data_IF_385587912398
#
_entry.id   IF_385587912398
#
_cell.length_a   1.000
_cell.length_b   1.000
_cell.length_c   1.000
_cell.angle_alpha   90.00
_cell.angle_beta   90.00
_cell.angle_gamma   90.00
#
_symmetry.space_group_name_H-M   'P 1'
#
loop_
_entity.id
_entity.type
_entity.pdbx_description
1 polymer ?
#
# COMPACT_ATOMS: atom_id res chain seq x y z
N UNK A 1 10.82 6.18 3.30
CA UNK A 1 9.20 5.23 2.70
C UNK A 1 9.80 4.45 1.81
N UNK A 2 9.30 3.40 1.94
CA UNK A 2 9.23 2.12 0.96
C UNK A 2 8.02 1.56 0.57
N UNK A 3 7.92 1.78 -1.17
CA UNK A 3 6.53 1.46 -1.94
C UNK A 3 6.25 -0.36 -1.71
N UNK A 4 5.28 -0.77 -1.27
CA UNK A 4 4.95 -2.06 -0.86
C UNK A 4 3.80 -2.40 -2.30
N UNK A 5 2.98 -1.49 -1.93
CA UNK A 5 1.81 -1.96 -2.89
C UNK A 5 1.26 -0.62 -4.09
N UNK A 6 1.14 -0.94 -5.41
CA UNK A 6 0.15 0.11 -5.38
C UNK A 6 -0.79 -0.45 -6.56
N UNK A 7 -2.04 0.82 -6.71
CA UNK A 7 -3.22 -0.26 -7.02
C UNK A 7 -3.59 1.01 -8.47
N UNK A 8 -3.77 0.43 -9.51
CA UNK A 8 -3.96 1.10 -11.12
C UNK A 8 -5.10 0.71 -11.51
N UNK A 9 -6.34 1.46 -11.55
CA UNK A 9 -7.37 1.24 -12.05
C UNK A 9 -7.48 0.03 -11.04
N UNK A 10 -8.21 -1.30 -11.70
CA UNK A 10 -8.34 -2.51 -11.06
C UNK A 10 -7.59 -3.83 -10.94
N UNK A 11 -6.20 -3.43 -10.86
CA UNK A 11 -4.90 -3.77 -10.60
C UNK A 11 -4.11 -3.59 -9.60
N UNK A 12 -3.98 -4.20 -8.67
CA UNK A 12 -2.80 -4.24 -7.75
C UNK A 12 -1.49 -4.61 -8.84
N UNK A 13 -0.06 -4.31 -8.05
CA UNK A 13 0.97 -4.53 -7.56
C UNK A 13 2.25 -4.18 -6.84
N UNK A 14 2.57 -5.50 -6.58
CA UNK A 14 3.67 -5.75 -5.38
C UNK A 14 5.08 -4.93 -5.74
N UNK A 15 5.50 -4.78 -4.65
CA UNK A 15 7.04 -5.00 -5.10
C UNK A 15 7.48 -5.87 -4.39
N UNK A 16 8.13 -6.45 -5.22
CA UNK A 16 8.98 -7.94 -4.80
C UNK A 16 10.39 -7.89 -5.30
N UNK A 17 11.32 -8.47 -3.89
CA UNK A 17 12.70 -8.58 -4.04
C UNK A 17 13.09 -9.90 -4.36
N UNK A 18 13.74 -9.69 -6.00
CA UNK A 18 14.12 -11.12 -6.22
C UNK A 18 15.49 -11.22 -5.99
N UNK A 19 15.73 -12.28 -4.93
CA UNK A 19 17.37 -12.50 -4.85
C UNK A 19 17.88 -13.60 -5.35
N UNK A 20 18.61 -13.65 -6.47
CA UNK A 20 20.23 -14.34 -7.38
C UNK A 20 21.13 -14.30 -6.34
N UNK A 21 21.56 -15.52 -6.61
CA UNK A 21 23.28 -16.13 -6.17
C UNK A 21 23.76 -16.66 -7.25
N UNK A 22 24.88 -15.74 -7.84
CA UNK A 22 25.66 -16.33 -9.12
C UNK A 22 27.08 -16.27 -8.61
N UNK A 23 27.52 -17.24 -8.73
CA UNK A 23 28.90 -17.53 -8.55
C UNK A 23 29.79 -17.05 -7.09
N UNK A 24 28.36 -17.26 -5.84
CA UNK A 24 28.94 -16.71 -4.70
C UNK A 24 28.17 -15.16 -4.32
N UNK A 25 28.12 -14.27 -5.36
CA UNK A 25 27.99 -13.21 -5.04
C UNK A 25 26.16 -12.64 -5.05
N UNK A 26 25.24 -12.72 -3.99
CA UNK A 26 23.99 -11.90 -4.09
C UNK A 26 23.81 -10.89 -4.62
N UNK A 27 22.88 -11.20 -5.93
CA UNK A 27 22.53 -9.97 -6.75
C UNK A 27 20.52 -9.88 -6.04
N UNK A 28 20.15 -8.53 -5.18
CA UNK A 28 18.77 -8.50 -5.24
C UNK A 28 18.67 -7.66 -5.99
N UNK A 29 16.79 -7.49 -6.77
CA UNK A 29 16.38 -7.12 -7.71
C UNK A 29 14.98 -6.41 -7.48
N UNK A 30 15.07 -5.53 -7.14
CA UNK A 30 13.17 -4.95 -6.86
C UNK A 30 12.46 -4.79 -8.08
N UNK A 31 11.70 -5.71 -8.43
CA UNK A 31 10.72 -5.65 -9.31
C UNK A 31 8.94 -5.29 -8.67
N UNK A 32 8.43 -4.46 -9.64
CA UNK A 32 6.93 -4.40 -9.87
C UNK A 32 6.70 -5.73 -10.41
N UNK A 33 5.56 -6.41 -9.66
CA UNK A 33 4.63 -7.45 -10.46
C UNK A 33 3.34 -7.45 -10.09
N UNK A 34 2.26 -7.79 -11.22
CA UNK A 34 1.00 -8.37 -10.78
C UNK A 34 0.57 -9.06 -9.47
N UNK A 35 -0.49 -8.67 -8.53
CA UNK A 35 -0.65 -9.41 -7.83
C UNK A 35 -1.95 -10.19 -8.16
N UNK A 36 -1.87 -11.52 -8.30
CA UNK A 36 -3.10 -12.35 -9.21
C UNK A 36 -4.39 -12.10 -8.60
N UNK A 37 -4.54 -12.17 -7.41
CA UNK A 37 -5.77 -11.67 -6.66
C UNK A 37 -6.08 -11.21 -5.65
N UNK A 38 -6.70 -10.03 -6.40
CA UNK A 38 -7.02 -8.95 -4.86
C UNK A 38 -7.71 -9.89 -3.84
N UNK A 39 -7.82 -9.64 -2.62
CA UNK A 39 -8.71 -10.07 -1.71
C UNK A 39 -10.19 -9.54 -1.72
N UNK A 40 -11.32 -9.79 -1.90
CA UNK A 40 -12.01 -8.73 -1.80
C UNK A 40 -12.54 -8.47 -0.46
N UNK A 41 -12.97 -7.02 0.21
CA UNK A 41 -13.36 -6.51 1.32
C UNK A 41 -12.83 -5.39 1.44
N UNK A 42 -13.08 -4.85 2.98
CA UNK A 42 -12.55 -3.59 3.49
C UNK A 42 -10.85 -4.53 4.25
N UNK A 43 -10.27 -3.61 3.76
CA UNK A 43 -8.48 -3.44 4.60
C UNK A 43 -8.14 -2.21 5.03
N UNK A 44 -7.64 -2.16 6.22
CA UNK A 44 -7.12 -0.85 6.77
C UNK A 44 -5.68 -1.35 6.93
N UNK A 45 -4.93 -0.48 5.93
CA UNK A 45 -3.98 0.17 5.48
C UNK A 45 -3.23 0.59 6.34
N UNK A 46 -3.20 0.27 8.13
CA UNK A 46 -3.06 0.88 8.82
C UNK A 46 -1.47 1.84 8.93
N UNK A 47 -0.52 0.78 8.89
CA UNK A 47 1.07 1.03 8.66
C UNK A 47 1.58 1.41 7.40
N UNK A 48 0.59 2.25 6.63
CA UNK A 48 1.05 2.21 5.32
C UNK A 48 0.31 3.93 5.28
N UNK A 49 1.24 4.90 4.97
CA UNK A 49 0.81 6.47 4.24
C UNK A 49 0.30 6.36 2.58
N UNK A 50 -0.59 6.14 2.73
CA UNK A 50 -1.33 6.34 0.97
C UNK A 50 -0.26 7.51 0.33
N UNK A 51 -0.34 7.27 -0.95
CA UNK A 51 -0.15 8.41 -1.90
C UNK A 51 -1.15 8.29 -3.11
N UNK A 52 -1.63 9.27 -3.37
CA UNK A 52 -2.34 10.04 -4.50
C UNK A 52 -2.02 10.31 -5.98
N UNK A 53 -1.52 9.74 -6.97
CA UNK A 53 -1.15 10.31 -8.11
C UNK A 53 -2.47 10.66 -9.08
N UNK A 54 -2.53 11.90 -8.83
CA UNK A 54 -4.04 12.55 -9.99
C UNK A 54 -3.17 13.09 -11.15
N UNK A 55 -4.44 13.26 -12.14
CA UNK A 55 -4.11 13.50 -13.43
C UNK A 55 -5.65 14.25 -13.49
N UNK A 56 -5.32 15.73 -14.18
CA UNK A 56 -6.60 16.56 -15.03
C UNK A 56 -8.03 15.78 -13.61
N UNK A 57 -7.84 15.52 -12.17
CA UNK A 57 -8.85 15.54 -11.19
C UNK A 57 -8.97 13.96 -11.34
N UNK A 58 -8.24 13.37 -11.74
CA UNK A 58 -8.85 11.83 -11.99
C UNK A 58 -7.71 10.91 -11.37
N UNK A 59 -8.08 10.07 -10.23
CA UNK A 59 -6.35 9.42 -9.67
C UNK A 59 -6.41 8.29 -10.88
N UNK A 60 -5.35 8.21 -10.75
CA UNK A 60 -4.32 7.58 -11.92
C UNK A 60 -3.57 6.18 -10.87
N UNK A 61 -3.23 6.12 -9.96
CA UNK A 61 -3.01 5.55 -8.92
C UNK A 61 -2.83 6.27 -7.44
N UNK A 62 -2.86 4.37 -6.67
CA UNK A 62 -2.82 4.64 -5.38
C UNK A 62 -1.47 3.58 -4.58
N UNK A 63 -0.57 4.88 -4.33
CA UNK A 63 0.71 3.66 -3.78
C UNK A 63 0.55 3.77 -1.96
N UNK A 64 0.73 2.65 -1.38
CA UNK A 64 1.04 2.50 -0.46
C UNK A 64 2.38 1.87 0.23
N UNK A 65 2.69 2.93 1.31
CA UNK A 65 4.13 3.21 1.35
C UNK A 65 4.16 3.34 2.99
N UNK A 66 5.35 2.37 2.95
CA UNK A 66 5.50 1.64 4.38
C UNK A 66 6.61 2.64 5.02
N UNK A 67 6.60 2.59 6.08
CA UNK A 67 7.52 4.22 6.51
C UNK A 67 8.74 3.28 7.18
N UNK A 68 10.40 3.42 6.86
CA UNK A 68 11.45 2.52 7.35
C UNK A 68 11.52 3.40 8.59
N UNK A 69 12.45 2.40 9.39
CA UNK A 69 12.75 2.63 10.81
C UNK A 69 13.43 3.92 11.08
N UNK A 70 12.97 4.98 12.06
CA UNK A 70 13.11 6.09 12.31
C UNK A 70 11.69 7.04 12.26
N UNK A 71 10.96 6.74 11.35
CA UNK A 71 9.85 8.25 11.46
C UNK A 71 8.70 7.61 12.53
N UNK A 72 8.59 8.77 13.06
CA UNK A 72 7.17 9.35 13.74
C UNK A 72 6.10 8.17 13.93
N UNK A 73 6.19 7.62 14.49
CA UNK A 73 4.77 6.84 15.21
C UNK A 73 3.47 8.01 15.00
N UNK A 74 2.51 8.27 14.31
CA UNK A 74 1.17 8.79 14.19
C UNK A 74 -0.10 8.27 14.92
N UNK A 75 -0.14 8.65 16.22
CA UNK A 75 -1.53 8.94 17.16
C UNK A 75 -2.18 7.86 16.77
N UNK A 76 -2.39 6.38 17.43
CA UNK A 76 -3.31 5.83 17.52
C UNK A 76 -5.11 6.48 17.85
N UNK A 77 -5.31 8.31 18.84
CA UNK A 77 -6.31 8.28 19.15
C UNK A 77 -7.04 8.93 17.72
N UNK A 78 -6.81 9.45 16.90
CA UNK A 78 -7.46 9.76 15.34
C UNK A 78 -7.92 8.96 14.68
N UNK A 79 -7.39 7.79 14.61
CA UNK A 79 -7.55 6.26 13.99
C UNK A 79 -8.99 5.61 14.24
N UNK A 80 -9.06 5.40 15.81
CA UNK A 80 -10.67 4.78 15.77
C UNK A 80 -11.54 5.63 15.68
N UNK A 81 -11.84 6.87 15.55
CA UNK A 81 -12.93 8.14 15.38
C UNK A 81 -13.16 7.77 14.30
N UNK A 82 -11.74 7.63 13.18
CA UNK A 82 -12.18 7.30 11.38
C UNK A 82 -12.32 6.31 11.22
N UNK A 83 -12.31 5.31 12.14
CA UNK A 83 -12.69 3.81 11.46
C UNK A 83 -14.64 3.62 12.32
N UNK A 84 -14.55 4.14 12.91
CA UNK A 84 -15.81 4.17 13.59
C UNK A 84 -16.88 4.91 12.45
N UNK A 85 -16.38 6.40 11.52
CA UNK A 85 -17.11 7.06 10.89
C UNK A 85 -17.28 6.39 9.38
N UNK A 86 -16.06 5.59 8.68
CA UNK A 86 -16.17 4.22 7.71
C UNK A 86 -17.01 3.32 7.91
N UNK A 87 -16.93 2.73 9.26
CA UNK A 87 -18.13 1.40 9.55
C UNK A 87 -19.63 2.13 9.90
N UNK A 88 -19.77 3.28 9.81
CA UNK A 88 -21.62 3.93 9.41
C UNK A 88 -21.64 4.01 8.35
N UNK A 89 -20.97 4.55 7.72
CA UNK A 89 -21.16 4.89 5.69
C UNK A 89 -21.42 3.56 5.44
N UNK A 90 -20.63 2.44 5.41
CA UNK A 90 -20.59 1.06 5.03
C UNK A 90 -21.93 0.60 5.57
N UNK A 91 -22.70 0.99 6.48
CA UNK A 91 -24.07 0.12 7.28
C UNK A 91 -24.92 0.79 6.75
N UNK A 92 -25.04 1.68 6.34
CA UNK A 92 -26.37 3.36 5.49
C UNK A 92 -26.15 2.87 4.33
N UNK A 93 -26.10 1.89 3.82
CA UNK A 93 -25.87 1.39 2.24
C UNK A 93 -26.84 -0.16 2.25
#
# INVERSE_FOLDING_TARGET
>A
YERELIIIGNYAYSVVEKVQSFLGKKQSEKAIEKVGSIPEGVFFAEDYSPRILSENGRIVAIEFLKQIEGGSKSTSKKKSILQDQINKQLQSK
#
